data_IF_521661075614
#
_entry.id   IF_521661075614
#
_cell.length_a   1.000
_cell.length_b   1.000
_cell.length_c   1.000
_cell.angle_alpha   90.00
_cell.angle_beta   90.00
_cell.angle_gamma   90.00
#
_symmetry.space_group_name_H-M   'P 1'
#
loop_
_entity.id
_entity.type
_entity.pdbx_description
1 polymer ?
#
# COMPACT_ATOMS: atom_id res chain seq x y z
N UNK A 1 -6.07 -11.60 -6.56
CA UNK A 1 -5.14 -11.35 -5.60
C UNK A 1 -5.47 -10.47 -4.14
N UNK A 2 -4.99 -11.16 -2.99
CA UNK A 2 -5.60 -10.49 -2.21
C UNK A 2 -4.04 -9.70 -1.59
N UNK A 3 -4.67 -8.41 -0.73
CA UNK A 3 -3.37 -7.38 -0.37
C UNK A 3 -3.04 -8.48 0.61
N UNK A 4 -3.43 -8.59 2.12
CA UNK A 4 -3.23 -9.21 2.68
C UNK A 4 -2.04 -10.58 2.77
N UNK A 5 -2.32 -11.63 1.14
CA UNK A 5 -1.30 -12.37 0.60
C UNK A 5 0.16 -11.95 -0.03
N UNK A 6 0.19 -10.57 0.08
CA UNK A 6 1.19 -9.77 -0.58
C UNK A 6 1.95 -9.77 0.53
N UNK A 7 1.34 -9.14 1.80
CA UNK A 7 1.97 -8.79 3.42
C UNK A 7 2.76 -9.57 3.87
N UNK A 8 1.79 -10.88 3.55
CA UNK A 8 2.65 -12.49 4.17
C UNK A 8 3.57 -12.72 3.71
N UNK A 9 3.64 -12.33 2.09
CA UNK A 9 5.36 -12.65 1.54
C UNK A 9 6.01 -11.37 1.39
N UNK A 10 5.68 -10.46 2.10
CA UNK A 10 6.46 -9.50 2.20
C UNK A 10 7.31 -9.62 3.78
N UNK A 11 6.77 -9.57 4.45
CA UNK A 11 7.05 -10.33 5.76
C UNK A 11 7.66 -11.46 6.21
N UNK A 12 7.45 -12.49 4.77
CA UNK A 12 8.91 -13.63 4.62
C UNK A 12 10.38 -13.33 4.27
N UNK A 13 9.97 -12.37 3.20
CA UNK A 13 11.08 -11.93 2.82
C UNK A 13 11.98 -11.20 3.47
N UNK A 14 11.69 -10.28 4.44
CA UNK A 14 12.04 -9.43 5.64
C UNK A 14 12.59 -10.34 6.39
N UNK A 15 12.32 -11.40 6.95
CA UNK A 15 12.48 -12.52 8.00
C UNK A 15 13.73 -13.11 7.74
N UNK A 16 13.87 -13.45 6.16
CA UNK A 16 13.89 -14.58 5.57
C UNK A 16 15.41 -14.45 4.55
N UNK A 17 15.82 -13.52 3.83
CA UNK A 17 15.85 -12.65 3.15
C UNK A 17 17.83 -12.87 3.03
N UNK A 18 18.29 -13.05 4.71
CA UNK A 18 19.26 -12.98 4.74
C UNK A 18 20.00 -14.22 4.79
N UNK A 19 19.10 -15.25 4.84
CA UNK A 19 19.31 -16.82 4.82
C UNK A 19 19.31 -17.41 3.49
N UNK A 20 18.40 -16.42 2.39
CA UNK A 20 18.26 -16.92 0.98
C UNK A 20 19.91 -16.49 0.51
N UNK A 21 20.60 -17.99 -0.02
CA UNK A 21 21.97 -17.64 -0.64
C UNK A 21 22.10 -17.65 -2.09
N UNK A 22 21.39 -18.14 -3.03
CA UNK A 22 21.08 -18.10 -4.36
C UNK A 22 20.11 -17.99 -5.02
N UNK A 23 20.04 -17.86 -6.25
CA UNK A 23 19.00 -17.61 -7.31
C UNK A 23 17.60 -18.18 -6.98
N UNK A 24 18.36 -19.79 -6.99
CA UNK A 24 17.11 -20.94 -6.91
C UNK A 24 16.19 -20.73 -5.26
N UNK A 25 17.20 -20.58 -4.25
CA UNK A 25 16.32 -20.15 -3.00
C UNK A 25 15.45 -19.19 -3.23
N UNK A 26 16.33 -17.78 -3.77
CA UNK A 26 15.30 -16.93 -4.37
C UNK A 26 13.72 -17.12 -4.97
N UNK A 27 13.52 -17.86 -6.10
CA UNK A 27 12.66 -18.27 -7.03
C UNK A 27 11.87 -19.00 -6.40
N UNK A 28 12.31 -19.87 -5.03
CA UNK A 28 11.50 -20.94 -4.29
C UNK A 28 10.89 -20.28 -3.76
N UNK A 29 11.36 -19.43 -2.57
CA UNK A 29 11.14 -18.86 -1.18
C UNK A 29 10.04 -17.69 -1.45
N UNK A 30 10.64 -16.51 -2.76
CA UNK A 30 9.94 -15.77 -2.57
C UNK A 30 9.08 -15.27 -4.01
N UNK A 31 9.61 -15.94 -4.76
CA UNK A 31 9.00 -15.60 -6.47
C UNK A 31 7.33 -16.53 -6.44
N UNK A 32 8.27 -17.87 -6.41
CA UNK A 32 6.80 -18.44 -6.65
C UNK A 32 5.56 -18.22 -5.76
N UNK A 33 5.66 -17.96 -4.40
CA UNK A 33 4.66 -17.37 -3.93
C UNK A 33 3.87 -16.35 -4.54
N UNK A 34 4.59 -15.64 -4.68
CA UNK A 34 4.51 -14.22 -5.47
C UNK A 34 3.46 -14.47 -6.86
N UNK A 35 3.93 -15.10 -7.62
CA UNK A 35 3.33 -16.29 -8.79
C UNK A 35 2.20 -16.06 -8.28
N UNK A 36 1.92 -17.25 -7.59
CA UNK A 36 0.29 -17.64 -6.88
C UNK A 36 -0.41 -16.64 -6.31
N UNK A 37 -0.01 -15.56 -5.65
CA UNK A 37 -0.70 -14.77 -4.78
C UNK A 37 -1.24 -13.63 -6.10
N UNK A 38 -0.10 -13.38 -7.29
CA UNK A 38 -0.69 -12.77 -8.60
C UNK A 38 -1.64 -13.96 -9.37
N UNK A 39 -1.84 -15.28 -8.79
CA UNK A 39 -2.92 -15.86 -9.59
C UNK A 39 -2.38 -16.91 -10.74
N UNK A 40 -1.30 -16.96 -11.44
CA UNK A 40 -1.15 -17.74 -11.51
C UNK A 40 -0.52 -19.44 -11.22
N UNK A 41 -0.97 -20.38 -11.91
CA UNK A 41 -0.92 -21.83 -11.21
C UNK A 41 0.65 -22.47 -11.03
N UNK A 42 1.57 -21.67 -10.44
CA UNK A 42 2.65 -22.78 -10.32
C UNK A 42 3.28 -23.92 -10.34
N UNK A 43 2.25 -24.67 -9.89
CA UNK A 43 1.85 -26.47 -9.65
C UNK A 43 1.75 -26.74 -11.26
N UNK A 44 1.13 -25.96 -12.21
CA UNK A 44 0.53 -26.40 -13.30
C UNK A 44 1.69 -25.94 -14.77
N UNK A 45 2.72 -26.91 -15.39
CA UNK A 45 3.97 -26.34 -16.05
C UNK A 45 3.16 -25.83 -17.41
N UNK A 46 1.69 -26.34 -18.00
CA UNK A 46 1.26 -25.83 -18.80
C UNK A 46 0.66 -24.15 -18.75
N UNK A 47 0.95 -23.68 -17.66
CA UNK A 47 0.77 -22.06 -17.10
C UNK A 47 1.63 -21.28 -16.80
N UNK A 48 2.31 -21.93 -16.07
CA UNK A 48 4.22 -21.33 -15.51
C UNK A 48 4.71 -22.45 -15.49
N UNK A 49 5.51 -22.36 -16.76
CA UNK A 49 6.83 -23.18 -17.64
C UNK A 49 8.29 -22.74 -17.00
N UNK A 50 8.64 -23.49 -15.73
CA UNK A 50 10.04 -23.48 -15.89
C UNK A 50 10.95 -23.48 -16.88
N UNK A 51 12.19 -22.97 -16.84
CA UNK A 51 13.04 -22.97 -17.52
C UNK A 51 12.93 -23.13 -19.00
N UNK A 52 11.87 -22.06 -19.37
CA UNK A 52 11.57 -22.38 -20.86
C UNK A 52 12.37 -22.16 -21.55
N UNK A 53 12.22 -22.74 -22.81
CA UNK A 53 12.94 -22.94 -23.99
C UNK A 53 12.53 -22.84 -25.30
N UNK A 54 12.62 -21.93 -26.38
CA UNK A 54 11.96 -22.00 -27.35
C UNK A 54 12.93 -22.35 -28.39
N UNK A 55 12.03 -23.24 -29.35
CA UNK A 55 13.31 -23.62 -30.74
C UNK A 55 12.69 -22.77 -31.76
N UNK A 56 13.99 -21.62 -31.24
CA UNK A 56 13.90 -19.92 -32.09
C UNK A 56 15.00 -20.07 -32.69
N UNK A 57 15.10 -19.24 -33.83
CA UNK A 57 16.51 -19.22 -34.57
C UNK A 57 17.42 -17.79 -33.82
N UNK A 58 18.41 -18.39 -33.35
CA UNK A 58 19.11 -17.05 -32.33
C UNK A 58 18.94 -17.62 -30.93
N UNK A 59 18.35 -18.91 -30.39
CA UNK A 59 17.86 -19.07 -28.52
C UNK A 59 18.47 -20.59 -28.37
N UNK A 60 19.42 -21.07 -29.28
CA UNK A 60 19.95 -22.42 -29.48
C UNK A 60 20.48 -22.71 -27.50
N UNK A 61 19.99 -22.96 -26.68
CA UNK A 61 20.80 -23.36 -25.31
C UNK A 61 20.26 -22.41 -24.80
N UNK A 62 19.74 -21.67 -24.76
CA UNK A 62 19.48 -20.21 -23.27
C UNK A 62 17.60 -20.58 -23.13
N UNK A 63 17.68 -20.26 -21.65
CA UNK A 63 16.09 -20.11 -21.14
C UNK A 63 15.63 -19.18 -19.83
N UNK A 64 14.40 -18.82 -20.53
CA UNK A 64 14.24 -18.29 -19.45
C UNK A 64 13.51 -18.56 -18.35
N UNK A 65 13.45 -18.19 -16.83
CA UNK A 65 13.45 -18.29 -15.94
C UNK A 65 12.04 -19.23 -15.61
N UNK A 66 11.02 -18.29 -15.97
CA UNK A 66 9.89 -19.23 -16.02
C UNK A 66 9.08 -18.15 -17.54
N UNK A 67 8.42 -19.23 -17.84
CA UNK A 67 6.85 -18.25 -18.85
C UNK A 67 5.88 -18.42 -18.28
N UNK A 68 4.99 -17.64 -18.46
CA UNK A 68 3.46 -17.87 -17.88
C UNK A 68 2.72 -17.89 -19.49
N UNK A 69 2.29 -18.64 -19.60
CA UNK A 69 1.10 -19.73 -21.09
C UNK A 69 0.27 -19.38 -20.95
N UNK A 70 -0.49 -18.65 -21.91
CA UNK A 70 -1.94 -18.62 -22.55
C UNK A 70 -2.43 -19.53 -23.40
N UNK A 71 -3.24 -20.59 -23.25
CA UNK A 71 -3.03 -20.87 -24.66
C UNK A 71 -2.15 -21.64 -25.52
N UNK A 72 -1.32 -22.03 -24.44
CA UNK A 72 0.21 -22.98 -24.65
C UNK A 72 1.32 -21.61 -25.40
N UNK A 73 0.62 -20.11 -25.55
CA UNK A 73 1.66 -19.13 -25.88
C UNK A 73 2.45 -18.53 -24.99
N UNK A 74 3.50 -18.22 -24.70
CA UNK A 74 3.88 -17.28 -23.40
C UNK A 74 3.36 -16.30 -23.82
N UNK A 75 2.77 -15.50 -22.77
CA UNK A 75 2.13 -13.70 -22.30
C UNK A 75 3.56 -13.28 -21.80
N UNK A 76 3.68 -13.69 -20.80
CA UNK A 76 4.97 -13.42 -19.99
C UNK A 76 5.94 -14.21 -20.07
N UNK A 77 7.42 -13.25 -19.77
CA UNK A 77 8.29 -13.87 -19.50
C UNK A 77 8.90 -13.19 -18.51
N UNK A 78 9.96 -14.27 -17.87
CA UNK A 78 10.27 -13.40 -16.22
C UNK A 78 11.75 -14.43 -16.55
N UNK A 79 12.61 -13.39 -15.87
CA UNK A 79 13.90 -13.49 -15.87
C UNK A 79 14.06 -13.24 -14.15
N UNK A 80 14.60 -14.09 -13.52
CA UNK A 80 14.83 -13.87 -11.37
C UNK A 80 16.69 -13.84 -11.67
N UNK A 81 16.68 -12.90 -10.40
CA UNK A 81 17.87 -12.84 -10.27
C UNK A 81 18.19 -13.34 -8.40
N UNK A 82 19.16 -13.38 -7.80
CA UNK A 82 19.47 -13.58 -6.34
C UNK A 82 18.82 -12.67 -5.89
N UNK A 83 17.96 -12.24 -4.14
CA UNK A 83 17.73 -11.24 -3.76
C UNK A 83 18.48 -10.08 -3.10
N UNK A 84 19.70 -10.50 -3.48
CA UNK A 84 20.77 -9.82 -3.12
C UNK A 84 21.19 -8.93 -4.10
N UNK A 85 21.32 -9.63 -5.44
CA UNK A 85 21.53 -8.24 -6.63
C UNK A 85 20.84 -7.05 -6.92
N UNK A 86 21.41 -6.36 -7.18
CA UNK A 86 20.90 -5.04 -8.17
C UNK A 86 20.23 -5.37 -9.36
N UNK A 87 19.04 -5.05 -9.68
CA UNK A 87 18.54 -5.24 -11.31
C UNK A 87 19.05 -4.08 -12.18
N UNK A 88 19.92 -2.70 -11.59
CA UNK A 88 20.37 -2.42 -12.37
C UNK A 88 21.39 -2.84 -13.90
N UNK A 89 21.80 -3.17 -13.22
CA UNK A 89 23.27 -4.15 -14.41
C UNK A 89 22.67 -4.45 -16.17
N UNK A 90 22.91 -4.17 -16.63
CA UNK A 90 22.34 -4.48 -18.15
C UNK A 90 22.22 -5.43 -18.79
N UNK A 91 23.38 -6.60 -18.08
CA UNK A 91 23.33 -8.13 -18.19
C UNK A 91 22.45 -8.40 -17.84
N UNK A 92 21.63 -8.27 -16.83
CA UNK A 92 20.53 -9.08 -16.20
C UNK A 92 19.39 -8.86 -17.32
N UNK A 93 19.07 -8.01 -17.77
CA UNK A 93 18.05 -8.10 -19.12
C UNK A 93 18.23 -8.95 -20.21
N UNK A 94 19.38 -9.16 -20.68
CA UNK A 94 19.46 -9.16 -21.87
C UNK A 94 19.41 -10.51 -22.48
N UNK A 95 19.06 -11.31 -21.07
CA UNK A 95 18.55 -12.67 -21.74
C UNK A 95 16.63 -12.53 -21.70
N UNK A 96 16.52 -11.73 -20.87
CA UNK A 96 15.04 -11.51 -21.13
C UNK A 96 14.60 -10.66 -22.41
N UNK A 97 14.98 -9.75 -23.05
CA UNK A 97 15.64 -9.07 -24.28
C UNK A 97 15.43 -10.26 -25.68
N UNK A 98 16.30 -10.99 -25.33
CA UNK A 98 16.39 -12.03 -26.89
C UNK A 98 15.13 -12.97 -26.65
N UNK A 99 14.61 -13.30 -25.60
CA UNK A 99 13.10 -14.22 -25.93
C UNK A 99 12.17 -12.97 -26.08
N UNK A 100 11.96 -12.07 -25.23
CA UNK A 100 11.03 -11.54 -26.03
C UNK A 100 10.89 -11.05 -27.14
N UNK A 101 11.96 -11.02 -28.04
CA UNK A 101 11.58 -10.17 -29.33
C UNK A 101 11.71 -11.67 -30.21
N UNK A 102 12.14 -12.55 -29.16
CA UNK A 102 11.64 -13.69 -30.34
C UNK A 102 10.20 -14.66 -30.40
N UNK A 103 9.99 -14.78 -28.98
CA UNK A 103 8.52 -15.46 -28.54
C UNK A 103 7.12 -14.81 -29.10
N UNK A 104 7.31 -13.25 -29.35
CA UNK A 104 5.71 -12.64 -29.15
C UNK A 104 5.41 -12.44 -28.02
N UNK A 105 6.31 -12.69 -26.66
CA UNK A 105 5.65 -11.99 -25.88
C UNK A 105 4.80 -10.79 -25.14
N UNK A 106 4.02 -10.37 -24.54
CA UNK A 106 3.30 -9.39 -24.32
C UNK A 106 4.30 -8.34 -23.28
N UNK A 107 4.89 -8.94 -22.46
CA UNK A 107 5.77 -8.74 -20.99
C UNK A 107 6.65 -9.67 -20.86
N UNK A 108 7.85 -8.70 -20.87
CA UNK A 108 9.01 -9.23 -20.04
C UNK A 108 8.98 -8.61 -18.29
N UNK A 109 9.81 -9.59 -17.35
CA UNK A 109 9.76 -9.32 -16.07
C UNK A 109 10.66 -9.59 -15.67
N UNK A 110 11.51 -8.58 -14.86
CA UNK A 110 13.13 -8.91 -14.32
C UNK A 110 13.22 -8.44 -12.71
N UNK A 111 13.21 -9.62 -12.04
CA UNK A 111 12.95 -9.66 -10.95
C UNK A 111 14.19 -10.37 -9.83
N UNK A 112 14.50 -9.56 -8.47
CA UNK A 112 15.43 -10.74 -7.38
C UNK A 112 14.44 -10.70 -6.11
N UNK A 113 12.81 -10.67 -6.52
CA UNK A 113 11.73 -11.85 -5.50
C UNK A 113 11.28 -10.48 -4.59
N UNK A 114 12.13 -9.14 -4.54
CA UNK A 114 11.81 -8.15 -3.92
C UNK A 114 11.38 -6.96 -4.63
N UNK A 115 11.94 -6.96 -5.96
CA UNK A 115 11.40 -5.69 -7.32
C UNK A 115 11.14 -6.73 -8.35
N UNK A 116 10.19 -5.73 -9.10
CA UNK A 116 9.64 -6.42 -9.88
C UNK A 116 9.62 -5.71 -10.87
N UNK A 117 10.01 -5.59 -12.14
CA UNK A 117 10.03 -4.75 -13.43
C UNK A 117 9.58 -5.02 -14.19
N UNK A 118 8.23 -4.65 -14.54
CA UNK A 118 7.72 -4.75 -15.70
C UNK A 118 7.93 -4.13 -17.13
N UNK A 119 8.32 -4.73 -18.19
CA UNK A 119 8.66 -4.26 -19.53
C UNK A 119 7.51 -4.50 -20.74
N UNK A 120 7.31 -3.98 -21.73
CA UNK A 120 6.67 -4.18 -23.06
C UNK A 120 7.49 -3.54 -23.93
N UNK A 121 7.27 -3.51 -25.40
CA UNK A 121 7.11 -2.96 -26.52
C UNK A 121 6.38 -1.94 -26.61
N UNK A 122 6.56 -0.87 -26.24
CA UNK A 122 5.58 0.10 -26.29
C UNK A 122 6.23 1.30 -27.28
N UNK A 123 7.45 1.46 -27.25
CA UNK A 123 8.70 1.83 -28.39
C UNK A 123 8.31 1.56 -29.87
N UNK A 124 8.65 0.23 -29.94
CA UNK A 124 8.45 -0.68 -31.40
C UNK A 124 7.86 -2.22 -31.27
N UNK A 125 6.58 -2.07 -31.48
CA UNK A 125 6.51 -3.68 -31.48
C UNK A 125 7.55 -5.14 -31.68
N UNK A 126 7.05 -5.75 -30.86
CA UNK A 126 8.25 -7.00 -30.35
C UNK A 126 9.18 -6.27 -30.56
N UNK A 127 9.80 -5.57 -29.79
CA UNK A 127 11.02 -5.06 -29.34
C UNK A 127 10.95 -4.44 -27.85
N UNK A 128 11.39 -5.41 -26.84
CA UNK A 128 11.15 -4.83 -25.25
C UNK A 128 11.76 -3.55 -25.25
N UNK A 129 11.30 -2.60 -24.71
CA UNK A 129 11.64 -0.87 -24.10
C UNK A 129 12.96 -1.46 -22.94
N UNK A 130 14.13 -0.52 -23.02
CA UNK A 130 14.86 -0.29 -22.19
C UNK A 130 14.17 0.27 -20.69
N UNK A 131 13.21 0.95 -20.64
CA UNK A 131 12.62 1.12 -19.17
C UNK A 131 11.45 0.28 -18.93
N UNK A 132 11.52 -0.08 -17.32
CA UNK A 132 10.07 -0.51 -17.46
C UNK A 132 9.10 0.81 -17.04
N UNK A 133 7.90 -0.08 -17.78
CA UNK A 133 6.57 0.74 -17.53
C UNK A 133 6.06 0.59 -16.08
N UNK A 134 6.38 -0.03 -15.35
CA UNK A 134 5.75 -0.29 -13.73
C UNK A 134 6.91 -0.94 -12.89
N UNK A 135 7.27 -0.82 -11.80
CA UNK A 135 7.96 -1.63 -11.39
C UNK A 135 7.21 -1.62 -9.57
N UNK A 136 7.39 -2.69 -8.79
CA UNK A 136 6.28 -3.20 -8.02
C UNK A 136 7.61 -3.56 -6.67
N UNK A 137 7.39 -3.46 -5.66
CA UNK A 137 8.60 -3.37 -4.54
C UNK A 137 7.26 -4.28 -3.33
N UNK A 138 8.02 -5.71 -3.02
CA UNK A 138 7.18 -6.54 -2.16
C UNK A 138 7.46 -5.49 -0.74
N UNK A 139 8.31 -5.23 -0.57
CA UNK A 139 8.87 -4.62 0.65
C UNK A 139 8.08 -3.33 0.94
N UNK A 140 7.61 -2.51 -0.05
CA UNK A 140 7.11 -1.23 -0.35
C UNK A 140 6.24 -0.59 -1.33
N UNK A 141 5.20 -1.18 -0.74
CA UNK A 141 3.78 -1.37 -1.81
C UNK A 141 2.68 -0.72 -0.87
N UNK A 142 1.60 0.31 -1.37
CA UNK A 142 0.35 0.45 -1.33
C UNK A 142 -1.04 -0.32 -2.15
N UNK A 143 -2.01 0.59 -2.09
CA UNK A 143 -3.61 -0.18 -2.36
C UNK A 143 -3.51 0.08 -4.12
N UNK A 144 -3.06 1.76 -4.18
CA UNK A 144 -2.17 1.66 -5.57
C UNK A 144 -1.60 0.74 -6.65
N UNK A 145 -0.69 0.42 -6.06
CA UNK A 145 0.25 -0.25 -6.78
C UNK A 145 -0.39 -1.81 -7.11
N UNK A 146 -1.04 -2.34 -5.67
CA UNK A 146 -1.65 -3.25 -6.46
C UNK A 146 -2.65 -3.51 -6.91
N UNK A 147 -3.14 -2.36 -6.81
CA UNK A 147 -4.59 -2.27 -8.04
C UNK A 147 -3.54 -2.09 -9.10
N UNK A 148 -2.77 -1.38 -9.30
CA UNK A 148 -1.86 -1.33 -10.47
C UNK A 148 -1.39 -2.78 -11.64
N UNK A 149 -0.76 -3.82 -10.20
CA UNK A 149 -0.44 -5.18 -10.60
C UNK A 149 -1.40 -6.01 -10.76
N UNK A 150 -2.41 -6.07 -10.25
CA UNK A 150 -3.87 -6.56 -10.65
C UNK A 150 -4.20 -6.42 -11.66
N UNK A 151 -3.56 -5.42 -12.54
CA UNK A 151 -4.15 -5.08 -14.05
C UNK A 151 -3.70 -6.06 -15.15
N UNK A 152 -2.48 -6.94 -14.29
CA UNK A 152 -1.62 -8.32 -15.36
C UNK A 152 -1.59 -9.57 -14.91
N UNK A 153 -3.19 -9.11 -13.56
CA UNK A 153 -2.88 -10.66 -12.82
C UNK A 153 -4.16 -12.03 -13.84
N UNK A 154 -4.01 -13.00 -13.66
CA UNK A 154 -4.71 -14.03 -13.95
C UNK A 154 -6.23 -13.83 -14.55
N UNK A 155 -7.13 -12.75 -13.48
CA UNK A 155 -8.17 -12.61 -13.45
C UNK A 155 -8.86 -11.44 -14.57
N UNK A 156 -7.38 -10.69 -14.61
CA UNK A 156 -7.47 -9.42 -15.53
C UNK A 156 -6.84 -9.77 -17.18
N UNK A 157 -6.46 -11.13 -16.81
CA UNK A 157 -5.92 -11.56 -18.45
C UNK A 157 -7.01 -12.91 -19.41
N UNK A 158 -8.14 -12.45 -19.72
CA UNK A 158 -8.70 -13.16 -20.75
C UNK A 158 -7.71 -13.16 -22.29
N UNK A 159 -7.80 -13.94 -22.57
CA UNK A 159 -6.99 -14.42 -24.15
C UNK A 159 -7.70 -12.82 -25.14
N UNK A 160 -9.10 -12.57 -24.58
CA UNK A 160 -9.03 -11.51 -25.55
C UNK A 160 -8.88 -9.85 -25.04
N UNK A 161 -8.29 -10.06 -23.85
CA UNK A 161 -7.84 -8.35 -23.58
C UNK A 161 -6.33 -7.95 -23.86
N UNK A 162 -6.05 -9.38 -23.55
CA UNK A 162 -4.76 -9.47 -24.40
C UNK A 162 -4.36 -9.21 -25.98
N UNK A 163 -5.39 -9.50 -26.51
CA UNK A 163 -5.36 -9.60 -28.15
C UNK A 163 -6.28 -8.34 -28.70
N UNK A 164 -6.83 -7.65 -27.75
CA UNK A 164 -7.47 -5.85 -28.01
C UNK A 164 -6.92 -5.09 -27.93
N UNK A 165 -5.82 -5.17 -27.18
CA UNK A 165 -4.23 -4.08 -26.62
C UNK A 165 -4.48 -3.45 -25.48
N UNK A 166 -5.60 -4.00 -24.70
CA UNK A 166 -5.81 -2.66 -23.60
C UNK A 166 -4.88 -2.43 -22.96
N UNK A 167 -4.20 -3.84 -22.50
CA UNK A 167 -3.15 -4.22 -21.87
C UNK A 167 -1.71 -3.41 -22.05
N UNK A 168 -1.21 -3.13 -23.82
CA UNK A 168 -0.37 -2.57 -23.52
C UNK A 168 -0.91 -0.74 -23.52
N UNK A 169 -2.29 -0.55 -23.63
CA UNK A 169 -2.79 0.54 -23.66
C UNK A 169 -2.27 0.87 -22.06
N UNK A 170 -2.50 0.08 -20.55
CA UNK A 170 -2.59 0.33 -19.77
C UNK A 170 -1.03 0.62 -19.03
N UNK A 171 -0.20 -0.34 -19.55
CA UNK A 171 1.10 -0.14 -19.64
C UNK A 171 1.83 1.24 -20.33
N UNK A 172 1.53 1.59 -21.26
CA UNK A 172 1.48 2.91 -21.74
C UNK A 172 1.40 4.61 -20.75
N UNK A 173 -0.60 4.22 -20.36
CA UNK A 173 -0.55 4.79 -19.15
C UNK A 173 0.35 4.92 -18.06
N UNK A 174 0.84 3.97 -17.19
CA UNK A 174 1.55 4.04 -16.34
C UNK A 174 3.06 4.79 -16.73
N UNK A 175 3.43 4.15 -17.56
CA UNK A 175 5.03 4.77 -18.16
C UNK A 175 4.96 6.71 -18.62
N UNK A 176 4.25 6.96 -19.24
CA UNK A 176 3.79 8.30 -19.12
C UNK A 176 3.41 8.84 -18.11
N UNK A 177 2.37 8.26 -17.48
CA UNK A 177 1.83 9.10 -15.98
C UNK A 177 3.51 9.23 -15.26
N UNK A 178 4.07 7.90 -14.97
CA UNK A 178 5.74 8.27 -14.21
C UNK A 178 6.73 9.36 -14.57
N UNK A 179 6.63 9.57 -16.24
CA UNK A 179 7.50 10.07 -17.07
C UNK A 179 6.82 12.16 -16.49
N UNK A 180 5.16 12.13 -16.63
CA UNK A 180 4.98 13.29 -16.71
C UNK A 180 4.90 13.57 -15.07
N UNK A 181 4.50 12.75 -13.95
CA UNK A 181 5.43 12.86 -12.49
C UNK A 181 6.34 13.51 -12.47
N UNK A 182 7.60 13.16 -13.07
CA UNK A 182 9.22 13.23 -12.80
C UNK A 182 9.21 14.54 -13.60
N UNK A 183 8.32 14.82 -14.78
CA UNK A 183 8.72 16.22 -15.19
C UNK A 183 8.16 17.31 -14.23
N UNK A 184 7.14 17.24 -13.74
CA UNK A 184 5.72 17.73 -12.42
C UNK A 184 7.29 17.84 -11.86
N UNK A 185 7.55 16.70 -10.58
CA UNK A 185 8.52 16.60 -10.01
C UNK A 185 9.84 17.93 -10.27
N UNK A 186 10.26 18.36 -11.21
CA UNK A 186 11.45 18.80 -12.01
C UNK A 186 10.70 20.20 -11.99
N UNK A 187 9.60 20.66 -12.52
CA UNK A 187 9.42 21.99 -12.37
C UNK A 187 9.04 22.55 -11.40
N UNK A 188 8.40 21.79 -10.24
CA UNK A 188 8.22 21.75 -8.89
C UNK A 188 9.49 22.78 -8.27
N UNK A 189 10.63 21.70 -8.83
CA UNK A 189 11.66 22.28 -7.59
C UNK A 189 12.58 23.19 -8.69
N UNK A 190 12.66 22.84 -9.56
CA UNK A 190 13.48 23.88 -10.92
C UNK A 190 12.90 23.99 -12.08
N UNK A 191 12.08 25.75 -12.03
CA UNK A 191 11.01 25.62 -12.97
C UNK A 191 11.72 25.71 -14.40
N UNK A 192 11.39 25.40 -15.72
CA UNK A 192 12.28 26.03 -16.60
C UNK A 192 11.91 27.25 -17.20
N UNK A 193 12.94 27.90 -18.47
CA UNK A 193 12.81 28.80 -18.83
C UNK A 193 10.85 29.26 -19.39
N UNK A 194 10.44 28.01 -20.53
CA UNK A 194 9.77 27.79 -20.85
C UNK A 194 8.08 27.48 -20.13
N UNK A 195 8.19 26.97 -18.71
CA UNK A 195 7.46 26.85 -17.55
C UNK A 195 7.17 28.00 -16.84
N UNK A 196 8.22 28.77 -16.94
CA UNK A 196 8.43 30.26 -16.36
C UNK A 196 7.25 31.17 -16.93
N UNK A 197 7.66 31.41 -18.68
CA UNK A 197 6.90 31.83 -19.30
C UNK A 197 5.75 31.52 -19.71
N UNK A 198 4.74 30.04 -19.26
CA UNK A 198 3.72 30.37 -19.72
C UNK A 198 2.99 30.64 -18.41
N UNK A 199 3.80 30.63 -17.17
CA UNK A 199 2.92 31.43 -16.08
C UNK A 199 2.81 32.54 -16.74
N UNK A 200 3.78 33.52 -16.51
CA UNK A 200 4.43 35.15 -17.04
C UNK A 200 2.81 35.08 -18.16
N UNK A 201 2.85 34.54 -19.22
CA UNK A 201 2.47 34.69 -20.29
C UNK A 201 0.77 35.13 -20.00
N UNK A 202 0.12 35.15 -18.37
CA UNK A 202 -1.23 35.11 -17.61
C UNK A 202 -1.18 35.86 -16.80
N UNK A 203 -0.08 36.15 -16.72
CA UNK A 203 0.01 37.19 -15.27
C UNK A 203 0.64 38.76 -15.38
N UNK A 204 1.31 38.53 -16.43
CA UNK A 204 2.46 39.92 -16.67
C UNK A 204 2.43 40.30 -18.30
N UNK A 205 1.58 41.57 -18.88
CA UNK A 205 1.80 42.14 -19.86
C UNK A 205 2.54 42.82 -20.01
N UNK A 206 3.55 43.18 -19.52
CA UNK A 206 4.61 43.59 -20.47
C UNK A 206 5.85 42.87 -21.34
N UNK A 207 7.00 43.47 -21.95
CA UNK A 207 8.07 42.63 -22.19
C UNK A 207 8.51 41.31 -21.61
N UNK A 208 8.49 40.27 -22.06
CA UNK A 208 9.26 38.88 -21.58
C UNK A 208 10.93 38.75 -21.49
N UNK A 209 11.39 39.93 -20.70
CA UNK A 209 12.78 39.88 -21.08
C UNK A 209 13.06 38.96 -20.44
N UNK A 210 14.65 38.25 -21.04
CA UNK A 210 15.36 37.48 -19.36
C UNK A 210 15.37 37.90 -17.89
N UNK A 211 15.50 38.79 -17.67
CA UNK A 211 15.13 39.29 -16.32
C UNK A 211 14.08 39.20 -15.81
N UNK A 212 13.02 39.44 -16.61
CA UNK A 212 11.77 39.44 -16.44
C UNK A 212 11.43 37.87 -15.90
N UNK A 213 11.86 37.19 -16.88
CA UNK A 213 11.48 35.42 -16.76
C UNK A 213 12.19 35.09 -15.22
N UNK A 214 13.57 35.50 -15.30
CA UNK A 214 14.92 35.07 -14.20
C UNK A 214 13.40 35.40 -12.62
N UNK A 215 13.09 37.28 -12.81
CA UNK A 215 12.28 37.59 -11.82
C UNK A 215 11.08 36.64 -11.16
N UNK A 216 10.86 36.28 -12.25
CA UNK A 216 9.45 35.45 -12.08
C UNK A 216 10.02 33.98 -11.47
N UNK A 217 10.69 33.12 -12.15
CA UNK A 217 11.45 31.95 -11.90
C UNK A 217 11.26 31.67 -10.05
N UNK A 218 11.56 32.40 -9.44
CA UNK A 218 11.52 33.10 -7.79
C UNK A 218 10.37 33.10 -7.47
N UNK A 219 9.25 33.86 -7.93
CA UNK A 219 8.21 33.88 -7.56
C UNK A 219 7.10 32.66 -7.74
N UNK A 220 7.03 32.29 -9.00
CA UNK A 220 6.39 31.02 -9.26
C UNK A 220 7.08 30.10 -8.48
N UNK A 221 8.59 29.77 -8.22
CA UNK A 221 8.82 28.52 -7.36
C UNK A 221 8.15 28.55 -5.57
N UNK A 222 8.20 29.65 -5.49
CA UNK A 222 7.38 29.85 -4.08
C UNK A 222 6.34 29.49 -3.96
N UNK A 223 5.13 30.54 -5.18
CA UNK A 223 4.10 29.99 -5.44
C UNK A 223 3.55 28.80 -5.32
N UNK A 224 4.35 28.22 -5.51
CA UNK A 224 3.95 26.45 -6.32
C UNK A 224 4.08 25.87 -4.78
N UNK A 225 5.13 26.07 -4.25
CA UNK A 225 5.27 25.58 -2.60
C UNK A 225 4.24 25.72 -2.29
N UNK A 226 3.72 27.50 -1.57
CA UNK A 226 3.43 27.63 -1.25
C UNK A 226 1.72 27.08 -1.13
N UNK A 227 1.38 26.98 -2.69
CA UNK A 227 0.14 26.07 -2.98
C UNK A 227 -0.24 24.93 -2.78
N UNK A 228 0.94 24.21 -2.92
CA UNK A 228 0.90 22.41 -2.43
C UNK A 228 0.78 22.30 -0.71
N UNK A 229 1.68 23.26 0.06
CA UNK A 229 1.81 23.40 1.20
C UNK A 229 0.12 23.37 1.77
N UNK A 230 -0.87 24.66 1.06
CA UNK A 230 -2.10 25.00 1.28
C UNK A 230 -2.89 24.18 1.17
N UNK A 231 -2.45 23.34 -0.55
CA UNK A 231 -3.40 21.93 -0.41
C UNK A 231 -3.50 20.74 0.82
N UNK A 232 -2.19 20.48 1.13
CA UNK A 232 -1.49 20.00 2.33
C UNK A 232 -2.07 19.63 3.36
N UNK A 233 -2.36 21.32 3.79
CA UNK A 233 -2.93 21.69 4.82
C UNK A 233 -4.84 21.60 4.64
N UNK A 234 -5.14 22.20 3.61
CA UNK A 234 -6.90 21.33 3.59
C UNK A 234 -7.18 20.36 3.61
N UNK A 235 -6.12 19.42 2.91
CA UNK A 235 -6.05 17.95 2.60
C UNK A 235 -6.34 17.12 4.34
N UNK A 236 -5.58 17.78 5.14
CA UNK A 236 -4.88 16.77 6.09
C UNK A 236 -5.97 17.77 7.57
N UNK A 237 -6.48 18.67 7.06
CA UNK A 237 -7.78 18.91 7.98
C UNK A 237 -9.25 18.71 7.60
N UNK A 238 -9.59 17.80 6.25
CA UNK A 238 -10.30 17.02 6.71
C UNK A 238 -10.22 16.24 7.83
N UNK A 239 -11.09 16.07 8.95
CA UNK A 239 -11.11 15.14 10.07
C UNK A 239 -10.72 13.52 9.48
N UNK A 240 -9.86 12.59 10.36
CA UNK A 240 -10.08 11.83 9.61
C UNK A 240 -10.87 10.95 9.40
N UNK A 241 -11.60 10.01 8.35
CA UNK A 241 -12.50 9.13 8.24
C UNK A 241 -13.13 8.43 9.67
N UNK A 242 -13.98 9.10 10.08
CA UNK A 242 -14.71 9.17 11.22
C UNK A 242 -14.91 7.65 11.53
N UNK A 243 -14.68 6.87 10.74
CA UNK A 243 -14.99 5.47 10.81
C UNK A 243 -13.05 4.76 11.28
N UNK A 244 -12.26 5.65 10.78
CA UNK A 244 -10.77 5.14 10.81
C UNK A 244 -10.28 5.88 12.39
N UNK A 245 -10.67 6.90 12.34
CA UNK A 245 -10.82 7.52 14.10
C UNK A 245 -10.84 7.04 14.90
N UNK A 246 -12.23 6.50 14.90
CA UNK A 246 -12.70 6.00 15.99
C UNK A 246 -12.31 4.70 16.43
N UNK A 247 -11.34 3.79 15.64
CA UNK A 247 -11.19 2.72 15.10
C UNK A 247 -9.30 2.71 15.64
N UNK A 248 -9.14 3.71 15.46
CA UNK A 248 -7.67 4.08 16.56
C UNK A 248 -7.96 4.53 17.87
N UNK A 249 -9.41 5.13 17.99
CA UNK A 249 -9.17 5.60 19.40
C UNK A 249 -9.30 3.96 20.59
N UNK A 250 -9.91 3.12 19.81
CA UNK A 250 -10.28 1.90 20.13
C UNK A 250 -9.05 0.85 20.44
N UNK A 251 -7.93 1.52 19.96
CA UNK A 251 -6.86 0.44 19.63
C UNK A 251 -6.13 1.48 21.00
N UNK A 252 -6.12 2.13 20.77
CA UNK A 252 -5.51 3.23 22.36
C UNK A 252 -5.78 2.66 23.79
N UNK A 253 -7.22 2.59 23.63
CA UNK A 253 -7.65 2.33 24.96
C UNK A 253 -7.25 0.76 24.77
N UNK A 254 -7.61 0.07 23.90
CA UNK A 254 -7.16 -1.63 24.24
C UNK A 254 -5.72 -1.74 24.57
N UNK A 255 -5.04 -0.42 23.85
CA UNK A 255 -3.78 -0.65 24.85
C UNK A 255 -3.39 -0.70 25.70
N UNK A 256 -3.67 0.70 26.58
CA UNK A 256 -4.04 0.86 27.43
C UNK A 256 -4.31 0.05 29.20
N UNK A 257 -5.35 -0.71 28.42
CA UNK A 257 -6.34 -1.70 29.12
C UNK A 257 -5.78 -3.01 29.32
N UNK A 258 -4.55 -3.49 28.33
CA UNK A 258 -3.98 -4.60 28.15
C UNK A 258 -3.42 -5.16 29.35
N UNK A 259 -3.18 -4.39 30.02
CA UNK A 259 -2.29 -4.30 31.40
C UNK A 259 -3.09 -4.71 32.49
N UNK A 260 -4.43 -4.41 32.92
CA UNK A 260 -5.74 -4.73 33.68
C UNK A 260 -6.52 -5.98 32.94
N UNK A 261 -6.74 -6.34 31.61
CA UNK A 261 -7.95 -7.14 31.51
C UNK A 261 -7.37 -8.01 30.05
N UNK A 262 -7.71 -9.12 29.54
CA UNK A 262 -7.59 -9.98 28.67
C UNK A 262 -8.26 -9.06 26.93
N UNK A 263 -7.86 -7.94 26.39
CA UNK A 263 -8.35 -7.16 25.48
C UNK A 263 -9.08 -7.78 24.79
N UNK A 264 -9.64 -9.31 24.21
CA UNK A 264 -10.48 -9.90 23.53
C UNK A 264 -12.35 -9.28 24.22
N UNK A 265 -12.07 -8.92 25.34
CA UNK A 265 -13.06 -9.05 25.90
C UNK A 265 -13.47 -7.28 25.97
N UNK A 266 -12.87 -6.64 25.31
CA UNK A 266 -13.03 -5.01 24.81
C UNK A 266 -13.34 -5.25 23.59
N UNK A 267 -14.78 -4.78 23.80
CA UNK A 267 -15.42 -4.96 22.11
C UNK A 267 -16.05 -2.69 22.11
N UNK A 268 -16.16 -2.92 20.78
CA UNK A 268 -17.09 -1.28 20.80
C UNK A 268 -18.47 -1.75 20.04
N UNK A 269 -19.05 -0.65 20.24
CA UNK A 269 -20.17 -0.43 19.35
C UNK A 269 -20.52 0.75 19.30
N UNK A 270 -20.77 1.21 17.57
CA UNK A 270 -21.29 2.89 17.42
C UNK A 270 -22.34 2.60 17.41
N UNK A 271 -22.45 3.95 17.63
CA UNK A 271 -24.17 4.43 18.02
C UNK A 271 -24.01 5.96 16.97
N UNK A 272 -25.70 6.57 17.04
CA UNK A 272 -25.69 7.65 16.41
C UNK A 272 -25.18 8.78 17.43
N UNK A 273 -25.56 8.37 18.52
CA UNK A 273 -24.68 9.38 19.29
C UNK A 273 -23.39 9.67 19.91
N UNK A 274 -22.83 8.35 19.89
CA UNK A 274 -21.65 8.53 20.52
C UNK A 274 -21.03 6.69 19.99
N UNK A 275 -19.42 6.39 20.07
CA UNK A 275 -18.53 5.17 20.33
C UNK A 275 -18.50 4.97 21.20
N UNK A 276 -19.02 3.26 21.75
CA UNK A 276 -19.26 2.78 22.82
C UNK A 276 -18.31 1.98 22.70
N UNK A 277 -17.37 2.11 24.05
CA UNK A 277 -16.38 0.95 23.91
C UNK A 277 -17.19 0.06 25.78
N UNK A 278 -17.20 -1.17 25.36
CA UNK A 278 -17.89 -1.74 26.39
C UNK A 278 -17.01 -3.14 26.83
N UNK A 279 -17.32 -3.59 27.87
CA UNK A 279 -16.96 -4.72 28.36
C UNK A 279 -17.82 -6.03 28.24
N UNK A 280 -16.99 -7.01 27.51
CA UNK A 280 -17.92 -8.13 26.85
C UNK A 280 -19.22 -7.68 25.64
N UNK A 281 -18.99 -7.09 25.28
CA UNK A 281 -19.72 -6.31 24.61
C UNK A 281 -21.13 -6.05 24.89
N UNK A 282 -21.26 -5.86 26.46
CA UNK A 282 -22.32 -5.62 26.94
C UNK A 282 -22.62 -3.94 27.42
N UNK A 283 -23.55 -3.24 27.02
CA UNK A 283 -23.92 -2.01 26.80
C UNK A 283 -23.81 -1.95 28.54
N UNK A 284 -24.22 -2.70 29.50
CA UNK A 284 -24.54 -2.26 30.81
C UNK A 284 -22.96 -2.62 31.65
N UNK A 285 -22.28 -2.99 31.12
CA UNK A 285 -20.62 -2.74 31.67
C UNK A 285 -20.00 -2.06 30.14
N UNK A 286 -20.79 -0.86 30.17
CA UNK A 286 -20.26 0.54 29.25
C UNK A 286 -18.05 0.96 30.03
N UNK A 287 -17.33 0.89 29.25
CA UNK A 287 -15.90 1.38 29.87
C UNK A 287 -15.78 2.89 29.68
N UNK A 288 -16.33 3.55 28.54
CA UNK A 288 -16.25 4.53 27.89
C UNK A 288 -16.78 5.25 27.08
N UNK A 289 -17.43 6.20 26.78
CA UNK A 289 -17.94 6.48 24.97
C UNK A 289 -17.34 7.51 25.06
N UNK A 290 -17.19 7.93 23.32
CA UNK A 290 -16.73 9.13 22.59
C UNK A 290 -17.47 9.49 21.59
N UNK A 291 -17.47 11.09 21.98
CA UNK A 291 -18.27 11.96 21.42
C UNK A 291 -17.98 12.69 20.13
N UNK A 292 -18.26 12.96 19.18
CA UNK A 292 -18.20 13.17 17.99
C UNK A 292 -18.53 14.89 18.05
N UNK A 293 -18.60 16.15 18.43
CA UNK A 293 -19.24 16.85 17.64
C UNK A 293 -18.64 17.13 16.51
N UNK A 294 -19.56 16.82 15.50
CA UNK A 294 -19.20 17.35 14.04
C UNK A 294 -19.19 18.77 13.27
N UNK A 295 -19.78 19.55 14.27
CA UNK A 295 -20.22 21.01 14.17
C UNK A 295 -19.54 21.89 14.60
N UNK A 296 -18.84 21.07 15.56
CA UNK A 296 -18.04 22.39 16.68
C UNK A 296 -16.65 21.78 16.50
N UNK A 297 -16.12 20.70 15.85
CA UNK A 297 -14.81 20.02 15.88
C UNK A 297 -14.24 19.37 17.25
N UNK A 298 -15.34 19.65 18.24
CA UNK A 298 -15.00 19.10 20.15
C UNK A 298 -15.18 17.55 20.01
N UNK A 299 -14.41 16.93 20.57
CA UNK A 299 -14.11 15.76 20.91
C UNK A 299 -14.24 15.23 22.80
N UNK A 300 -14.95 14.49 22.89
CA UNK A 300 -14.69 14.07 24.22
C UNK A 300 -14.78 12.87 24.71
N UNK A 301 -14.24 12.19 25.81
CA UNK A 301 -13.80 11.28 26.46
C UNK A 301 -15.11 10.96 27.57
N UNK A 302 -16.12 10.22 28.14
CA UNK A 302 -17.21 10.17 29.34
C UNK A 302 -16.73 8.70 29.55
N UNK A 303 -15.96 8.45 30.79
CA UNK A 303 -16.06 7.20 31.59
C UNK A 303 -17.25 7.74 32.10
N UNK A 304 -18.47 6.26 32.87
CA UNK A 304 -19.01 6.34 33.92
C UNK A 304 -18.63 6.28 35.40
N UNK A 305 -19.56 7.58 35.80
CA UNK A 305 -18.60 7.65 37.20
C UNK A 305 -19.49 6.70 38.29
N UNK A 306 -21.36 6.73 38.56
CA UNK A 306 -21.98 5.83 39.14
C UNK A 306 -22.78 5.01 38.64
N UNK A 307 -23.63 3.94 38.02
CA UNK A 307 -24.11 3.25 37.69
C UNK A 307 -25.58 4.05 37.71
N UNK A 308 -25.89 4.08 39.38
CA UNK A 308 -27.01 4.46 39.63
C UNK A 308 -27.66 5.98 39.45
N UNK A 309 -27.04 6.65 39.12
CA UNK A 309 -26.98 8.07 39.12
C UNK A 309 -26.55 8.80 37.85
N UNK A 310 -26.05 7.82 36.77
CA UNK A 310 -26.12 8.42 35.06
C UNK A 310 -24.77 8.94 34.65
N UNK A 311 -24.78 10.06 36.08
CA UNK A 311 -23.42 10.62 36.14
C UNK A 311 -21.90 9.54 35.27
N UNK A 312 -21.13 10.92 34.23
CA UNK A 312 -20.27 10.53 33.56
C UNK A 312 -19.22 11.68 33.22
N UNK A 313 -17.92 11.39 34.17
CA UNK A 313 -16.92 12.04 34.03
C UNK A 313 -16.56 12.45 32.57
N UNK A 314 -16.38 13.61 32.08
CA UNK A 314 -16.32 13.68 30.75
C UNK A 314 -15.15 14.59 31.04
N UNK A 315 -13.95 14.25 29.73
CA UNK A 315 -12.79 15.17 29.58
C UNK A 315 -12.72 15.27 27.97
N UNK A 316 -12.73 17.02 27.25
CA UNK A 316 -12.54 16.97 26.21
C UNK A 316 -11.09 16.46 25.69
N UNK A 317 -10.58 16.14 24.51
CA UNK A 317 -9.71 16.15 24.11
C UNK A 317 -9.57 17.02 22.72
N UNK A 318 -8.85 17.31 23.02
CA UNK A 318 -7.85 18.44 20.94
C UNK A 318 -7.30 16.98 20.31
N UNK A 319 -6.61 16.12 20.84
CA UNK A 319 -5.81 15.65 20.00
C UNK A 319 -5.84 13.72 20.55
N UNK A 320 -5.62 12.72 20.03
CA UNK A 320 -5.87 11.34 19.88
C UNK A 320 -5.18 10.66 21.67
N UNK A 321 -3.92 11.95 21.67
CA UNK A 321 -2.75 11.78 22.56
C UNK A 321 -3.33 11.70 24.43
N UNK A 322 -4.25 12.84 24.05
CA UNK A 322 -4.52 13.34 25.32
C UNK A 322 -5.63 12.04 26.23
N UNK A 323 -5.70 10.94 25.11
CA UNK A 323 -6.70 9.73 25.76
C UNK A 323 -5.40 8.94 26.64
N UNK A 324 -4.53 9.06 26.96
CA UNK A 324 -3.36 9.04 27.76
C UNK A 324 -3.61 9.90 28.95
N UNK A 325 -3.96 10.86 29.21
CA UNK A 325 -3.86 11.52 30.41
C UNK A 325 -5.39 11.10 30.99
N UNK A 326 -6.33 9.91 30.67
CA UNK A 326 -7.35 9.67 31.14
C UNK A 326 -7.08 8.20 31.91
N UNK A 327 -6.34 7.57 31.26
CA UNK A 327 -5.31 6.03 31.12
C UNK A 327 -5.67 5.70 32.73
N UNK A 328 -5.92 6.26 34.22
CA UNK A 328 -5.94 5.76 35.21
C UNK A 328 -7.33 5.40 35.79
N UNK A 329 -8.20 6.70 34.89
CA UNK A 329 -9.47 6.10 35.07
C UNK A 329 -10.29 5.13 34.25
N UNK A 330 -9.80 5.10 33.17
CA UNK A 330 -9.97 3.77 32.37
C UNK A 330 -9.44 2.73 32.91
N UNK A 331 -8.46 2.07 33.81
CA UNK A 331 -8.28 1.12 34.43
C UNK A 331 -9.09 0.78 35.71
N UNK A 332 -9.19 2.24 36.63
CA UNK A 332 -9.98 2.07 37.16
C UNK A 332 -11.14 1.71 37.05
N UNK A 333 -12.08 2.22 36.27
CA UNK A 333 -13.43 1.78 35.23
C UNK A 333 -13.39 0.25 35.13
N UNK A 334 -12.51 -0.15 34.45
CA UNK A 334 -12.26 -1.77 34.35
C UNK A 334 -12.52 -2.69 35.41
N UNK A 335 -11.49 -2.09 36.56
CA UNK A 335 -11.00 -2.60 37.64
C UNK A 335 -12.58 -3.24 38.61
N UNK A 336 -13.31 -1.99 38.51
CA UNK A 336 -14.83 -1.84 38.94
C UNK A 336 -15.80 -2.50 38.52
N UNK A 337 -15.75 -2.41 36.90
CA UNK A 337 -16.55 -3.67 36.04
C UNK A 337 -16.29 -5.26 36.23
N UNK A 338 -15.14 -5.48 36.80
CA UNK A 338 -15.13 -6.84 37.15
C UNK A 338 -14.80 -7.35 38.35
N UNK A 339 -15.17 -6.58 39.12
CA UNK A 339 -15.17 -7.07 40.35
C UNK A 339 -16.08 -8.25 41.03
N UNK A 340 -17.56 -8.06 40.41
CA UNK A 340 -18.59 -8.70 40.92
C UNK A 340 -17.81 -10.50 39.97
N UNK A 341 -16.83 -10.50 39.05
CA UNK A 341 -16.49 -11.44 38.53
C UNK A 341 -15.38 -12.30 39.91
N UNK A 342 -14.94 -11.25 40.73
CA UNK A 342 -14.32 -12.22 41.82
C UNK A 342 -14.99 -12.95 42.65
N UNK A 343 -15.80 -12.23 43.37
CA UNK A 343 -16.51 -12.80 44.15
C UNK A 343 -17.76 -14.10 44.02
N UNK A 344 -17.78 -14.41 42.41
CA UNK A 344 -18.83 -15.69 42.35
C UNK A 344 -17.66 -16.66 42.70
N UNK A 345 -15.73 -16.59 42.65
CA UNK A 345 -15.06 -17.64 42.66
C UNK A 345 -14.90 -17.98 43.88
N UNK A 346 -14.75 -17.17 44.87
CA UNK A 346 -15.25 -17.70 46.01
C UNK A 346 -16.23 -18.27 46.96
N UNK A 347 -17.22 -18.51 46.31
CA UNK A 347 -18.15 -19.22 47.55
C UNK A 347 -19.00 -20.70 46.98
N UNK A 348 -18.19 -20.58 45.91
CA UNK A 348 -18.25 -22.53 46.12
C UNK A 348 -17.16 -23.47 45.66
N UNK A 349 -16.72 -22.91 47.41
CA UNK A 349 -15.82 -24.23 47.88
C UNK A 349 -16.18 -24.10 49.60
N UNK A 350 -17.17 -24.38 50.29
CA UNK A 350 -18.23 -24.90 51.07
C UNK A 350 -19.41 -25.13 51.17
N UNK A 351 -19.70 -26.66 50.25
CA UNK A 351 -20.51 -27.20 51.44
C UNK A 351 -19.87 -28.82 50.95
N UNK A 352 -19.91 -30.20 51.81
CA UNK A 352 -19.09 -31.09 51.84
C UNK A 352 -20.69 -31.85 52.40
#
# INVERSE_FOLDING_TARGET
>A
MEIDKLKEIAQKVETSRSRIQNEQATKTAFIMPFLQAWGYDVFNPMEVHPEYSADLTGLKGEKVDYAICLDNQPIILMECKSCHQNLEHPKHSSQLHRYFNATGANFGVLTNGIIYRFYTDIVKDNIMDDKPFFEFNILDFDESSVNELKRFSKSSTSTSDFNSGKIKEAARNLLYTKEVKKVIAQQLNDPSPEFVKFFVSHVYSGVRTASVVEKFTEIIKRSLKEYINDIIKKTGQNPPDPALEKLEVFYIIKSILREEINTVRIQFKDTRSYFGINLDGKVTKTVCRLRFHEKTGKKSICIPDNVETGKEATTNIDSLDEIYGVAEFLKSRIRYLTQDTYKSKSEKTESI
#
